data_IF_474003627293
#
_entry.id   IF_474003627293
#
_cell.length_a   1.000
_cell.length_b   1.000
_cell.length_c   1.000
_cell.angle_alpha   90.00
_cell.angle_beta   90.00
_cell.angle_gamma   90.00
#
_symmetry.space_group_name_H-M   'P 1'
#
loop_
_entity.id
_entity.type
_entity.pdbx_description
1 polymer ?
#
# COMPACT_ATOMS: atom_id res chain seq x y z
N UNK A 1 -0.19 5.10 -14.57
CA UNK A 1 1.53 4.73 -13.84
C UNK A 1 1.52 3.01 -14.01
N UNK A 2 0.84 2.39 -14.28
CA UNK A 2 1.17 0.55 -14.19
C UNK A 2 1.88 0.39 -15.50
N UNK A 3 1.79 1.06 -16.65
CA UNK A 3 2.92 1.22 -17.99
C UNK A 3 3.99 1.03 -17.48
N UNK A 4 4.48 2.03 -16.41
CA UNK A 4 5.96 2.64 -16.08
C UNK A 4 6.80 1.52 -15.78
N UNK A 5 6.07 0.97 -14.41
CA UNK A 5 6.20 -0.20 -14.03
C UNK A 5 6.33 -1.70 -15.03
N UNK A 6 5.58 -1.56 -15.74
CA UNK A 6 5.99 -2.70 -16.38
C UNK A 6 6.63 -2.43 -17.55
N UNK A 7 7.37 -1.17 -17.72
CA UNK A 7 8.27 -1.10 -18.78
C UNK A 7 9.57 -1.00 -18.27
N UNK A 8 10.33 -0.96 -16.83
CA UNK A 8 11.41 0.04 -16.23
C UNK A 8 11.51 -1.27 -15.27
N UNK A 9 10.51 -2.32 -14.33
CA UNK A 9 10.70 -3.26 -13.55
C UNK A 9 11.10 -4.16 -14.29
N UNK A 10 12.47 -4.65 -13.91
CA UNK A 10 12.95 -6.59 -14.99
C UNK A 10 12.38 -7.26 -14.05
N UNK A 11 12.22 -7.40 -12.97
CA UNK A 11 11.72 -8.71 -12.05
C UNK A 11 11.64 -7.95 -10.60
N UNK A 12 10.22 -9.34 -9.81
CA UNK A 12 9.96 -9.05 -9.11
C UNK A 12 11.21 -8.96 -7.48
N UNK A 13 12.00 -9.03 -7.74
CA UNK A 13 13.23 -8.92 -6.80
C UNK A 13 14.07 -7.04 -6.59
N UNK A 14 13.26 -6.55 -7.23
CA UNK A 14 13.49 -5.15 -7.31
C UNK A 14 14.86 -4.77 -8.21
N UNK A 15 15.26 -5.41 -9.26
CA UNK A 15 16.15 -4.90 -10.56
C UNK A 15 14.95 -4.02 -11.26
N UNK A 16 15.46 -2.86 -11.94
CA UNK A 16 14.63 -1.97 -12.48
C UNK A 16 15.77 -1.29 -13.28
N UNK A 17 14.95 -0.90 -14.48
CA UNK A 17 16.43 -0.29 -15.72
C UNK A 17 15.76 1.21 -15.20
N UNK A 18 16.69 1.94 -15.46
CA UNK A 18 16.71 3.66 -15.09
C UNK A 18 16.27 3.81 -16.26
N UNK A 19 15.11 4.96 -16.21
CA UNK A 19 14.84 6.09 -17.38
C UNK A 19 15.92 6.63 -17.96
N UNK A 20 16.18 7.50 -18.59
CA UNK A 20 17.12 8.31 -18.86
C UNK A 20 16.50 9.97 -19.04
N UNK A 21 15.28 10.06 -18.80
CA UNK A 21 14.68 11.17 -18.63
C UNK A 21 14.73 11.29 -17.09
N UNK A 22 14.52 12.39 -16.50
CA UNK A 22 14.80 13.18 -15.27
C UNK A 22 13.01 12.99 -14.77
N UNK A 23 12.10 12.97 -16.02
CA UNK A 23 10.58 13.36 -15.74
C UNK A 23 10.45 11.48 -15.38
N UNK A 24 10.34 10.75 -16.18
CA UNK A 24 10.54 9.50 -16.40
C UNK A 24 11.14 8.40 -15.31
N UNK A 25 11.70 8.79 -14.46
CA UNK A 25 13.14 8.98 -13.17
C UNK A 25 11.86 9.21 -12.11
N UNK A 26 11.56 10.42 -11.82
CA UNK A 26 10.70 10.92 -10.84
C UNK A 26 9.54 9.91 -10.88
N UNK A 27 8.77 9.78 -12.20
CA UNK A 27 7.30 9.57 -12.34
C UNK A 27 7.20 7.55 -12.06
N UNK A 28 8.32 7.03 -12.45
CA UNK A 28 8.72 5.82 -11.61
C UNK A 28 8.93 5.85 -10.54
N UNK A 29 9.88 6.54 -10.24
CA UNK A 29 10.19 6.41 -8.04
C UNK A 29 8.94 6.73 -7.41
N UNK A 30 7.82 7.55 -7.99
CA UNK A 30 5.88 7.48 -7.43
C UNK A 30 5.54 6.81 -7.42
N UNK A 31 5.10 6.09 -8.87
CA UNK A 31 5.03 4.74 -9.32
C UNK A 31 5.12 3.43 -8.29
N UNK A 32 6.50 3.52 -7.77
CA UNK A 32 6.79 2.44 -7.03
C UNK A 32 7.05 3.04 -5.32
N UNK A 33 6.76 4.12 -5.06
CA UNK A 33 6.30 4.39 -3.76
C UNK A 33 4.79 3.60 -3.48
N UNK A 34 3.84 3.99 -4.73
CA UNK A 34 2.66 4.28 -4.49
C UNK A 34 2.22 2.36 -4.74
N UNK A 35 2.70 1.52 -5.39
CA UNK A 35 3.21 0.08 -5.47
C UNK A 35 3.61 -0.37 -3.96
N UNK A 36 4.24 0.29 -3.66
CA UNK A 36 4.77 -0.26 -2.11
C UNK A 36 3.73 0.30 -0.82
N UNK A 37 3.07 1.51 -1.01
CA UNK A 37 2.36 1.79 0.51
C UNK A 37 0.66 0.64 -0.28
N UNK A 38 0.31 1.00 -1.33
CA UNK A 38 -0.73 0.32 -1.45
C UNK A 38 -0.94 -1.13 -1.32
N UNK A 39 0.34 -1.92 -1.24
CA UNK A 39 1.07 -3.57 -1.27
C UNK A 39 0.57 -3.76 0.00
N UNK A 40 1.03 -2.66 1.21
CA UNK A 40 0.94 -2.30 2.26
C UNK A 40 -0.24 -2.41 2.73
N UNK A 41 -1.10 -1.19 2.68
CA UNK A 41 -3.07 -1.04 2.64
C UNK A 41 -3.31 -2.53 1.75
N UNK A 42 -2.92 -2.92 1.15
CA UNK A 42 -3.87 -4.61 0.74
C UNK A 42 -3.83 -5.49 1.60
N UNK A 43 -2.40 -5.69 2.30
CA UNK A 43 -1.71 -7.03 3.55
C UNK A 43 -3.00 -6.68 4.73
N UNK A 44 -2.91 -5.28 5.06
CA UNK A 44 -3.49 -5.31 6.54
C UNK A 44 -5.54 -5.40 6.22
N UNK A 45 -5.74 -4.91 4.61
CA UNK A 45 -6.99 -4.83 4.55
C UNK A 45 -6.94 -6.73 4.35
N UNK A 46 -6.54 -7.69 3.62
CA UNK A 46 -6.86 -8.40 3.98
C UNK A 46 -7.27 -9.31 5.27
N UNK A 47 -5.80 -8.77 6.20
CA UNK A 47 -5.92 -9.42 7.52
C UNK A 47 -7.18 -8.79 8.33
N UNK A 48 -7.71 -7.63 7.95
CA UNK A 48 -8.75 -7.53 8.70
C UNK A 48 -10.10 -7.61 7.99
N UNK A 49 -10.30 -7.94 6.92
CA UNK A 49 -11.13 -8.77 6.19
C UNK A 49 -11.59 -10.17 6.81
N UNK A 50 -10.48 -10.73 6.45
CA UNK A 50 -10.18 -11.97 7.14
C UNK A 50 -10.90 -12.41 8.58
N UNK A 51 -10.48 -11.42 9.75
CA UNK A 51 -10.89 -11.36 10.76
C UNK A 51 -12.36 -11.41 10.83
N UNK A 52 -12.73 -10.28 10.06
CA UNK A 52 -14.47 -10.27 9.98
C UNK A 52 -15.15 -11.39 9.61
N UNK A 53 -14.64 -11.61 8.56
CA UNK A 53 -15.46 -12.53 7.17
C UNK A 53 -15.59 -14.28 7.77
N UNK A 54 -14.18 -14.72 8.35
CA UNK A 54 -13.67 -15.92 8.49
C UNK A 54 -13.85 -16.42 10.09
N UNK A 55 -14.54 -17.43 10.84
CA UNK A 55 -14.92 -17.68 12.02
C UNK A 55 -13.35 -18.17 12.26
N UNK A 56 -12.96 -18.55 11.29
CA UNK A 56 -11.63 -19.97 11.63
C UNK A 56 -10.31 -19.21 10.59
N UNK A 57 -8.95 -18.59 11.08
CA UNK A 57 -8.16 -18.38 10.22
C UNK A 57 -7.31 -19.60 9.33
N UNK A 58 -7.42 -19.41 8.10
CA UNK A 58 -7.09 -20.23 6.78
C UNK A 58 -5.39 -20.89 7.37
N UNK A 59 -4.47 -20.49 8.48
CA UNK A 59 -3.68 -21.07 8.56
C UNK A 59 -3.28 -20.79 10.11
N UNK A 60 -4.29 -21.53 10.69
CA UNK A 60 -4.47 -21.99 12.04
C UNK A 60 -2.74 -21.64 13.35
N UNK A 61 -2.88 -21.12 14.23
CA UNK A 61 -1.40 -21.39 14.70
C UNK A 61 -0.89 -22.26 15.69
N UNK A 62 0.16 -22.54 15.52
CA UNK A 62 0.76 -24.36 15.54
C UNK A 62 0.56 -24.05 17.06
N UNK A 63 0.65 -23.09 18.32
CA UNK A 63 0.65 -23.40 19.68
C UNK A 63 -0.19 -22.21 19.99
N UNK A 64 -1.19 -22.55 20.88
CA UNK A 64 -2.19 -21.20 21.73
C UNK A 64 -0.81 -20.45 22.40
N UNK A 65 -1.35 -19.09 22.12
CA UNK A 65 -0.25 -17.82 22.75
C UNK A 65 -1.28 -16.58 22.94
N UNK A 66 -0.55 -15.58 22.97
CA UNK A 66 -1.17 -14.59 23.28
C UNK A 66 -2.12 -13.65 22.18
N UNK A 67 -1.15 -13.90 21.25
CA UNK A 67 -1.39 -13.39 19.70
C UNK A 67 -2.94 -14.33 19.47
N UNK A 68 -2.93 -15.50 19.24
CA UNK A 68 -4.26 -16.46 18.90
C UNK A 68 -4.98 -16.93 19.70
N UNK A 69 -4.99 -16.17 20.87
CA UNK A 69 -6.06 -15.72 22.07
C UNK A 69 -6.88 -14.62 21.52
N UNK A 70 -6.32 -13.59 21.27
CA UNK A 70 -6.75 -12.40 20.90
C UNK A 70 -7.23 -12.30 19.38
N UNK A 71 -6.90 -13.30 18.43
CA UNK A 71 -7.46 -13.77 17.37
C UNK A 71 -8.98 -14.44 17.35
N UNK A 72 -8.76 -15.35 18.42
CA UNK A 72 -10.09 -16.06 18.66
C UNK A 72 -11.40 -15.28 18.81
N UNK A 73 -10.89 -14.39 20.09
CA UNK A 73 -11.78 -13.45 20.61
C UNK A 73 -12.44 -12.68 19.32
N UNK A 74 -12.02 -12.36 18.45
CA UNK A 74 -11.85 -10.84 17.22
C UNK A 74 -12.87 -11.84 16.66
N UNK A 75 -12.78 -13.09 16.16
CA UNK A 75 -13.53 -13.86 15.00
C UNK A 75 -14.67 -14.31 16.00
N UNK A 76 -14.48 -14.50 16.78
CA UNK A 76 -15.94 -14.93 17.87
C UNK A 76 -16.81 -13.45 18.07
N UNK A 77 -16.28 -12.65 18.04
CA UNK A 77 -17.34 -11.53 18.14
C UNK A 77 -18.29 -11.11 16.75
N UNK A 78 -17.16 -11.58 15.75
CA UNK A 78 -17.86 -11.26 14.35
C UNK A 78 -19.07 -12.42 13.60
N UNK A 79 -18.31 -13.39 14.37
CA UNK A 79 -18.81 -14.90 13.52
C UNK A 79 -20.68 -15.12 13.52
N UNK A 80 -21.45 -14.43 14.51
CA UNK A 80 -23.32 -14.28 14.72
C UNK A 80 -23.31 -13.01 14.12
N UNK A 81 -22.75 -12.46 13.46
CA UNK A 81 -23.14 -11.08 13.32
C UNK A 81 -23.88 -11.51 11.05
N UNK A 82 -24.80 -10.60 10.62
CA UNK A 82 -25.14 -10.56 9.15
C UNK A 82 -24.01 -10.29 8.07
N UNK A 83 -24.39 -10.81 6.98
CA UNK A 83 -23.33 -10.39 5.99
C UNK A 83 -23.41 -8.92 5.93
N UNK A 84 -24.30 -8.48 6.04
CA UNK A 84 -24.61 -7.03 5.60
C UNK A 84 -24.07 -5.87 6.48
N UNK A 85 -24.10 -6.56 7.75
CA UNK A 85 -22.84 -5.76 8.80
C UNK A 85 -21.78 -5.84 9.19
N UNK A 86 -21.22 -7.08 8.43
CA UNK A 86 -19.89 -7.30 8.11
C UNK A 86 -19.34 -6.52 7.01
N UNK A 87 -20.15 -6.19 6.12
CA UNK A 87 -19.36 -5.79 4.64
C UNK A 87 -19.68 -4.14 5.17
N UNK A 88 -20.36 -3.48 6.12
CA UNK A 88 -20.64 -2.17 6.91
C UNK A 88 -19.33 -2.05 7.03
N UNK A 89 -19.01 -3.15 8.17
CA UNK A 89 -17.81 -3.28 8.76
C UNK A 89 -16.35 -3.13 7.79
N UNK A 90 -15.88 -3.96 7.02
CA UNK A 90 -14.91 -3.55 6.10
C UNK A 90 -15.17 -2.60 4.85
N UNK A 91 -16.36 -1.92 5.20
CA UNK A 91 -16.18 -0.27 4.42
C UNK A 91 -15.73 0.38 5.11
N UNK A 92 -15.73 0.54 6.42
CA UNK A 92 -15.59 1.61 7.65
C UNK A 92 -13.78 1.17 7.99
N UNK A 93 -13.89 0.05 7.67
CA UNK A 93 -12.03 -0.14 7.90
C UNK A 93 -10.95 -0.24 6.53
N UNK A 94 -11.86 0.27 5.44
CA UNK A 94 -11.35 0.58 3.85
C UNK A 94 -11.02 2.29 4.64
N UNK A 95 -12.21 2.60 4.55
CA UNK A 95 -12.41 4.27 4.41
C UNK A 95 -10.79 4.90 5.23
N UNK A 96 -10.94 4.35 6.86
CA UNK A 96 -10.25 4.49 7.63
C UNK A 96 -8.95 4.56 7.38
N UNK A 97 -8.40 3.34 6.94
CA UNK A 97 -7.14 3.03 6.84
C UNK A 97 -6.53 3.80 5.63
N UNK A 98 -7.56 3.85 4.59
CA UNK A 98 -7.18 4.91 3.41
C UNK A 98 -7.30 6.32 3.81
N UNK A 99 -8.16 6.80 4.18
CA UNK A 99 -7.98 8.35 4.95
C UNK A 99 -6.59 8.40 5.76
N UNK A 100 -6.45 7.48 6.62
CA UNK A 100 -5.08 7.43 7.27
C UNK A 100 -3.67 7.86 6.23
N UNK A 101 -3.81 6.72 4.51
CA UNK A 101 -2.85 6.90 4.15
C UNK A 101 -3.11 8.55 3.53
N UNK A 102 -3.89 9.13 3.05
CA UNK A 102 -3.92 10.23 2.56
C UNK A 102 -3.91 11.17 3.58
N UNK A 103 -3.97 11.35 4.92
CA UNK A 103 -3.41 12.18 5.91
C UNK A 103 -2.10 12.17 5.96
N UNK A 104 -0.98 10.77 5.43
CA UNK A 104 0.30 11.07 5.79
C UNK A 104 0.48 11.07 4.90
N UNK A 105 0.23 11.20 3.78
CA UNK A 105 0.79 11.74 1.93
C UNK A 105 0.40 13.82 1.79
N UNK A 106 -0.30 13.86 2.33
CA UNK A 106 -0.46 15.30 2.96
C UNK A 106 0.36 16.06 3.87
N UNK A 107 0.87 15.05 4.81
CA UNK A 107 1.62 15.43 5.94
C UNK A 107 3.28 15.44 5.13
N UNK A 108 3.28 14.55 3.68
CA UNK A 108 4.54 14.63 3.08
C UNK A 108 4.82 15.85 2.39
N UNK A 109 3.32 16.05 1.55
CA UNK A 109 3.42 17.33 0.80
C UNK A 109 3.51 18.54 1.44
N UNK A 110 3.19 18.57 2.71
CA UNK A 110 3.18 20.24 3.95
C UNK A 110 4.31 19.98 4.43
N UNK A 111 4.97 19.18 4.27
CA UNK A 111 6.17 18.88 5.98
C UNK A 111 6.82 20.48 6.08
N UNK A 112 6.63 20.82 6.94
CA UNK A 112 6.99 22.19 7.44
C UNK A 112 8.48 22.58 8.22
N UNK A 113 8.87 21.51 8.57
CA UNK A 113 10.07 21.37 9.41
C UNK A 113 11.61 20.64 8.09
N UNK A 114 11.09 20.73 6.91
CA UNK A 114 12.70 20.42 5.72
C UNK A 114 12.31 19.82 4.61
N UNK A 115 12.75 19.69 3.61
CA UNK A 115 12.61 19.13 2.25
C UNK A 115 12.69 17.76 2.11
N UNK A 116 11.42 17.46 1.65
CA UNK A 116 11.45 15.74 1.23
C UNK A 116 12.03 15.20 0.46
N UNK A 117 12.48 14.15 0.19
CA UNK A 117 13.49 13.38 -0.62
C UNK A 117 13.05 12.02 -0.41
N UNK A 118 12.47 11.89 -2.40
CA UNK A 118 12.03 10.57 -1.93
C UNK A 118 13.37 9.92 -2.83
N UNK A 119 14.55 9.06 -2.52
CA UNK A 119 15.61 8.36 -2.78
C UNK A 119 15.06 7.09 -3.55
N UNK A 120 15.11 6.70 -4.85
CA UNK A 120 15.55 5.62 -5.48
C UNK A 120 16.41 4.83 -5.54
N UNK A 121 17.26 4.02 -5.40
CA UNK A 121 18.01 2.95 -5.58
C UNK A 121 18.06 1.59 -6.19
N UNK A 122 18.41 1.09 -7.69
CA UNK A 122 17.81 -0.12 -7.88
C UNK A 122 18.61 -1.53 -7.02
N UNK A 123 18.21 -2.54 -6.90
CA UNK A 123 18.91 -3.75 -6.52
C UNK A 123 19.45 -4.04 -8.31
N UNK A 124 21.00 -3.71 -8.34
CA UNK A 124 21.74 -3.63 -9.13
C UNK A 124 21.72 -5.27 -9.92
N UNK A 125 21.40 -5.21 -11.27
CA UNK A 125 21.97 -6.50 -12.12
C UNK A 125 23.56 -6.30 -12.68
N UNK A 126 24.13 -5.05 -12.49
CA UNK A 126 24.81 -4.19 -13.34
C UNK A 126 26.18 -3.76 -12.24
N UNK A 127 25.43 -3.51 -10.72
CA UNK A 127 26.74 -2.83 -9.83
C UNK A 127 26.62 -1.28 -9.85
N UNK A 128 26.25 -0.92 -10.97
CA UNK A 128 25.46 1.01 -10.99
C UNK A 128 24.47 1.44 -9.75
N UNK A 129 24.61 1.78 -8.49
CA UNK A 129 23.87 2.26 -7.38
C UNK A 129 23.50 3.62 -8.15
N UNK A 130 22.35 3.62 -8.71
CA UNK A 130 22.42 5.10 -8.96
C UNK A 130 21.10 5.93 -7.77
N UNK A 131 21.53 6.94 -7.42
CA UNK A 131 20.15 7.67 -6.67
C UNK A 131 19.29 8.58 -6.88
N UNK A 132 18.55 8.23 -7.06
CA UNK A 132 17.51 9.39 -8.28
C UNK A 132 16.87 9.81 -6.54
N UNK A 133 17.13 11.28 -6.47
CA UNK A 133 16.52 12.14 -5.50
C UNK A 133 15.33 12.98 -6.14
N UNK A 134 14.05 12.88 -5.95
CA UNK A 134 13.12 13.61 -6.20
C UNK A 134 13.22 14.94 -5.19
N UNK A 135 12.81 16.17 -5.88
CA UNK A 135 12.65 17.04 -4.96
C UNK A 135 11.70 18.06 -5.83
N UNK A 136 10.68 18.81 -4.79
CA UNK A 136 9.71 19.79 -4.88
C UNK A 136 9.39 20.23 -6.02
N UNK A 137 9.19 19.81 -7.25
CA UNK A 137 8.47 20.42 -8.05
C UNK A 137 7.43 19.98 -8.29
N UNK A 138 6.89 19.19 -7.67
CA UNK A 138 5.17 18.43 -7.94
C UNK A 138 5.14 17.95 -6.66
N UNK A 139 4.98 18.76 -5.09
CA UNK A 139 4.29 17.82 -3.81
C UNK A 139 3.12 18.03 -4.09
N UNK A 140 1.84 16.89 -4.79
CA UNK A 140 1.05 16.42 -4.77
C UNK A 140 0.82 15.16 -4.51
N UNK A 141 1.45 14.53 -4.00
CA UNK A 141 1.31 12.78 -3.79
C UNK A 141 0.26 12.72 -3.13
N UNK A 142 -0.60 13.18 -2.26
CA UNK A 142 -2.00 12.86 -2.11
C UNK A 142 -2.80 12.67 -3.29
N UNK A 143 -2.72 13.87 -4.26
CA UNK A 143 -3.39 13.74 -5.44
C UNK A 143 -3.28 12.31 -6.46
N UNK A 144 -2.32 11.58 -6.16
CA UNK A 144 -2.01 10.47 -7.25
C UNK A 144 -2.64 9.21 -5.99
N UNK A 145 -3.17 9.44 -5.36
CA UNK A 145 -4.08 8.20 -4.08
C UNK A 145 -4.68 7.36 -4.96
N UNK A 146 -5.32 8.10 -5.56
CA UNK A 146 -6.55 7.74 -6.19
C UNK A 146 -6.38 6.91 -7.60
N UNK A 147 -4.98 7.56 -8.19
CA UNK A 147 -4.58 6.67 -8.96
C UNK A 147 -4.25 5.31 -9.21
N UNK A 148 -3.29 5.73 -8.03
CA UNK A 148 -2.67 4.67 -7.18
C UNK A 148 -3.59 2.91 -6.44
N UNK A 149 -4.22 3.53 -5.87
CA UNK A 149 -5.89 2.80 -5.77
C UNK A 149 -6.15 1.83 -6.63
N UNK A 150 -6.55 2.29 -7.75
CA UNK A 150 -7.08 2.50 -9.15
C UNK A 150 -6.34 1.35 -9.79
N UNK A 151 -4.52 1.41 -10.12
CA UNK A 151 -3.53 1.04 -10.39
C UNK A 151 -3.30 -0.47 -9.95
N UNK A 152 -3.20 -0.25 -8.56
CA UNK A 152 -2.50 -0.83 -7.66
C UNK A 152 -3.29 -2.22 -7.20
N UNK A 153 -4.26 -1.38 -6.38
CA UNK A 153 -4.94 -1.80 -5.13
C UNK A 153 -5.79 -3.26 -5.66
N UNK A 154 -6.02 -4.83 -4.75
CA UNK A 154 -6.80 -5.40 -5.47
C UNK A 154 -8.05 -5.63 -5.20
N UNK A 155 -8.25 -4.69 -3.57
CA UNK A 155 -9.35 -4.22 -2.95
C UNK A 155 -10.22 -3.17 -3.85
N UNK A 156 -10.24 -3.11 -5.20
CA UNK A 156 -10.39 -1.66 -5.66
C UNK A 156 -12.01 -1.67 -5.44
N UNK A 157 -13.11 -2.38 -5.16
CA UNK A 157 -14.50 -2.52 -5.44
C UNK A 157 -14.63 -2.02 -3.49
N UNK A 158 -14.21 -2.30 -2.47
CA UNK A 158 -14.13 -1.94 -1.19
C UNK A 158 -13.82 -0.56 -1.44
N UNK A 159 -12.94 -0.32 -2.15
CA UNK A 159 -12.00 1.21 -2.27
C UNK A 159 -12.58 2.29 -2.94
N UNK A 160 -13.85 2.04 -3.75
CA UNK A 160 -14.64 2.87 -4.64
C UNK A 160 -15.61 3.51 -3.99
N UNK A 161 -15.03 4.81 -3.21
CA UNK A 161 -16.31 5.80 -3.01
C UNK A 161 -15.96 6.99 -3.60
#
# INVERSE_FOLDING_TARGET
MKELIEKYVVDKFGNIEIPESEEEKQKLARALLGVSLISNLDYWLDNAFDLVSNPEREKPFTRENAASKKDKAFRAAFTNLDDEVKEKIKQLIADTTTGLLFSHLVSFDQFDFGELQIKLTPKTLHGVTEELTITKKWEDLHDELPEWMENFSKHQEQLKN
#
